data_IF_592990758701
#
_entry.id   IF_592990758701
#
_cell.length_a   1.000
_cell.length_b   1.000
_cell.length_c   1.000
_cell.angle_alpha   90.00
_cell.angle_beta   90.00
_cell.angle_gamma   90.00
#
_symmetry.space_group_name_H-M   'P 1'
#
loop_
_entity.id
_entity.type
_entity.pdbx_description
1 polymer ?
#
# COMPACT_ATOMS: atom_id res chain seq x y z
N UNK A 1 23.77 -10.46 25.57
CA UNK A 1 22.13 -10.35 25.96
C UNK A 1 21.42 -10.73 24.54
N UNK A 2 20.65 -11.75 24.80
CA UNK A 2 20.39 -12.48 23.34
C UNK A 2 19.03 -11.75 23.58
N UNK A 3 18.18 -11.81 22.18
CA UNK A 3 17.45 -11.01 21.79
C UNK A 3 15.80 -11.56 22.54
N UNK A 4 16.25 -12.79 22.77
CA UNK A 4 14.83 -13.59 23.73
C UNK A 4 14.57 -12.57 25.55
N UNK A 5 16.46 -12.30 25.62
CA UNK A 5 16.08 -11.79 27.23
C UNK A 5 15.64 -10.03 27.03
N UNK A 6 15.35 -9.31 26.00
CA UNK A 6 14.57 -8.36 25.58
C UNK A 6 13.26 -7.99 25.06
N UNK A 7 12.57 -9.22 24.27
CA UNK A 7 11.87 -9.26 23.92
C UNK A 7 10.05 -9.36 24.95
N UNK A 8 9.60 -8.46 25.27
CA UNK A 8 8.21 -8.19 25.76
C UNK A 8 7.46 -8.12 24.74
N UNK A 9 6.09 -9.11 24.80
CA UNK A 9 4.70 -8.82 23.95
C UNK A 9 4.07 -7.58 23.75
N UNK A 10 4.00 -7.03 22.77
CA UNK A 10 3.12 -5.92 23.33
C UNK A 10 1.81 -6.35 23.55
N UNK A 11 0.97 -5.61 24.71
CA UNK A 11 0.29 -5.28 25.23
C UNK A 11 -1.21 -5.10 24.49
N UNK A 12 -1.02 -4.36 23.50
CA UNK A 12 -1.80 -3.88 22.21
C UNK A 12 -2.63 -5.26 21.46
N UNK A 13 -3.65 -5.29 22.09
CA UNK A 13 -4.54 -6.19 21.09
C UNK A 13 -5.02 -5.79 19.75
N UNK A 14 -4.30 -6.76 18.84
CA UNK A 14 -4.74 -6.62 17.22
C UNK A 14 -5.97 -6.90 17.07
N UNK A 15 -6.96 -5.63 16.72
CA UNK A 15 -8.56 -5.97 16.48
C UNK A 15 -8.76 -5.75 14.44
N UNK A 16 -7.60 -6.17 13.80
CA UNK A 16 -7.60 -6.70 12.87
C UNK A 16 -7.60 -4.79 12.65
N UNK A 17 -7.54 -5.09 10.62
CA UNK A 17 -8.00 -3.65 9.94
C UNK A 17 -8.93 -3.12 9.97
N UNK A 18 -9.51 -2.31 10.36
CA UNK A 18 -10.87 -1.16 10.04
C UNK A 18 -11.09 -1.75 8.70
N UNK A 19 -12.44 -1.65 8.48
CA UNK A 19 -13.52 -1.49 7.15
C UNK A 19 -12.55 -0.23 6.80
N UNK A 20 -12.22 0.14 5.64
CA UNK A 20 -11.26 0.87 4.88
C UNK A 20 -12.14 1.08 3.35
N UNK A 21 -12.43 2.58 3.29
CA UNK A 21 -13.87 2.94 2.44
C UNK A 21 -12.23 4.93 1.42
N UNK A 22 -12.54 4.80 0.39
CA UNK A 22 -12.34 6.10 -0.01
C UNK A 22 -12.94 7.57 -0.88
N UNK A 23 -13.55 7.44 -0.30
CA UNK A 23 -14.63 8.59 -0.71
C UNK A 23 -14.08 10.05 -1.35
N UNK A 24 -12.89 10.03 -1.18
CA UNK A 24 -12.08 11.11 -1.86
C UNK A 24 -11.09 10.72 -2.81
N UNK A 25 -11.47 9.82 -3.43
CA UNK A 25 -10.97 9.16 -4.54
C UNK A 25 -11.54 8.32 -5.62
N UNK A 26 -11.15 8.87 -7.25
CA UNK A 26 -11.99 8.92 -8.25
C UNK A 26 -12.35 7.05 -8.00
N UNK A 27 -11.79 6.36 -7.72
CA UNK A 27 -12.08 5.12 -7.71
C UNK A 27 -11.55 4.16 -6.61
N UNK A 28 -12.13 2.94 -5.96
CA UNK A 28 -11.10 1.92 -5.66
C UNK A 28 -11.09 0.64 -5.97
N UNK A 29 -9.90 -0.51 -5.96
CA UNK A 29 -9.46 -1.28 -6.07
C UNK A 29 -8.89 -2.51 -5.43
N UNK A 30 -9.82 -3.60 -5.77
CA UNK A 30 -9.43 -5.10 -5.05
C UNK A 30 -7.81 -5.48 -5.30
N UNK A 31 -6.87 -5.79 -4.64
CA UNK A 31 -5.79 -5.81 -4.90
C UNK A 31 -5.79 -7.56 -4.87
N UNK A 32 -6.11 -8.05 -6.02
CA UNK A 32 -5.73 -9.84 -5.97
C UNK A 32 -4.69 -10.70 -5.66
N UNK A 33 -5.36 -11.29 -5.26
CA UNK A 33 -4.22 -12.72 -4.46
C UNK A 33 -2.61 -12.57 -4.96
N UNK A 34 -1.91 -12.52 -6.40
CA UNK A 34 -1.07 -12.42 -6.82
C UNK A 34 -0.14 -10.82 -7.04
N UNK A 35 -0.70 -10.02 -5.93
CA UNK A 35 -0.41 -8.64 -5.55
C UNK A 35 -0.40 -7.92 -7.05
N UNK A 36 -1.25 -7.58 -7.92
CA UNK A 36 -1.95 -6.97 -9.05
C UNK A 36 -3.05 -6.38 -8.96
N UNK A 37 -3.32 -5.57 -9.86
CA UNK A 37 -4.84 -4.52 -9.59
C UNK A 37 -5.27 -4.60 -11.11
N UNK A 38 -6.94 -4.87 -11.75
CA UNK A 38 -6.75 -4.58 -12.99
C UNK A 38 -7.31 -2.94 -12.92
N UNK A 39 -7.48 -2.40 -13.93
CA UNK A 39 -6.95 -1.32 -14.02
C UNK A 39 -7.36 -0.46 -15.54
N UNK A 40 -8.01 0.20 -16.05
CA UNK A 40 -7.85 0.18 -17.90
C UNK A 40 -7.99 -1.20 -18.40
N UNK A 41 -8.02 -2.20 -18.47
CA UNK A 41 -7.42 -3.55 -19.17
C UNK A 41 -6.34 -3.74 -19.37
N UNK A 42 -5.54 -3.02 -18.07
CA UNK A 42 -4.19 -3.82 -17.70
C UNK A 42 -4.24 -4.01 -16.30
N UNK A 43 -3.16 -4.85 -16.72
CA UNK A 43 -2.73 -5.65 -15.10
C UNK A 43 -1.25 -4.53 -14.82
N UNK A 44 -1.44 -4.38 -13.53
CA UNK A 44 -0.16 -3.40 -12.91
C UNK A 44 -0.26 -4.06 -11.80
N UNK A 45 1.05 -4.43 -11.18
CA UNK A 45 2.18 -4.84 -10.41
C UNK A 45 1.98 -4.14 -8.99
N UNK A 46 1.64 -4.25 -7.92
CA UNK A 46 1.68 -3.69 -6.33
C UNK A 46 2.43 -4.43 -5.78
N UNK A 47 1.84 -4.87 -5.02
CA UNK A 47 2.91 -5.91 -4.20
C UNK A 47 1.82 -7.20 -3.29
N UNK A 48 2.48 -7.79 -3.28
CA UNK A 48 1.47 -9.74 -2.88
C UNK A 48 1.28 -9.12 -1.09
N UNK A 49 2.03 -8.48 -0.37
CA UNK A 49 1.94 -8.15 0.89
C UNK A 49 0.26 -7.28 1.07
N UNK A 50 -0.11 -6.33 -0.31
CA UNK A 50 -1.53 -6.07 -0.10
C UNK A 50 -2.61 -6.64 -0.56
N UNK A 51 -2.09 -7.89 -1.22
CA UNK A 51 -3.29 -8.87 -1.81
C UNK A 51 -4.50 -8.86 -0.62
N UNK A 52 -5.77 -8.67 -1.17
CA UNK A 52 -7.22 -8.82 -0.38
C UNK A 52 -7.53 -7.53 -0.26
N UNK A 53 -6.53 -6.41 0.05
CA UNK A 53 -7.03 -5.11 0.68
C UNK A 53 -7.30 -3.95 -0.91
N UNK A 54 -7.96 -3.40 -0.65
CA UNK A 54 -9.11 -2.36 -1.31
C UNK A 54 -8.18 -0.88 -1.28
N UNK A 55 -7.45 -0.61 -2.23
CA UNK A 55 -6.34 0.76 -2.63
C UNK A 55 -7.46 1.71 -3.15
N UNK A 56 -7.27 3.00 -2.63
CA UNK A 56 -7.68 4.36 -3.16
C UNK A 56 -6.48 4.64 -4.24
N UNK A 57 -7.68 4.89 -5.47
CA UNK A 57 -6.79 5.50 -6.75
C UNK A 57 -7.57 6.66 -7.04
N UNK A 58 -6.25 7.86 -7.26
CA UNK A 58 -6.86 9.13 -7.95
C UNK A 58 -6.14 9.26 -9.18
N UNK A 59 -6.93 10.11 -10.08
CA UNK A 59 -6.27 10.53 -11.18
C UNK A 59 -5.34 11.65 -11.23
N UNK A 60 -4.44 12.70 -11.06
CA UNK A 60 -3.69 13.90 -10.74
C UNK A 60 -3.21 13.70 -12.03
N UNK A 61 -3.15 13.51 -12.90
CA UNK A 61 -2.76 13.73 -14.25
C UNK A 61 -3.51 12.68 -15.47
N UNK A 62 -3.41 13.07 -16.94
CA UNK A 62 -4.13 12.15 -17.93
C UNK A 62 -2.74 10.89 -17.69
N UNK A 63 -3.37 9.72 -17.35
CA UNK A 63 -3.11 8.51 -17.19
C UNK A 63 -2.23 8.19 -16.10
N UNK A 64 -1.86 9.58 -15.13
CA UNK A 64 -1.28 9.11 -13.94
C UNK A 64 -2.09 9.09 -12.38
N UNK A 65 -1.72 8.20 -11.93
CA UNK A 65 -2.80 8.22 -10.82
C UNK A 65 -1.74 7.59 -9.51
N UNK A 66 -2.44 7.97 -8.26
CA UNK A 66 -2.03 8.35 -7.26
C UNK A 66 -2.80 7.08 -6.37
N UNK A 67 -1.70 5.97 -5.96
CA UNK A 67 -2.57 4.84 -5.03
C UNK A 67 -1.86 5.22 -3.61
N UNK A 68 -3.43 5.47 -2.90
CA UNK A 68 -3.35 5.18 -1.49
C UNK A 68 -3.72 3.77 -0.81
N UNK A 69 -2.98 3.12 -0.01
CA UNK A 69 -3.60 2.41 1.24
C UNK A 69 -3.82 2.91 2.72
N UNK A 70 -5.11 2.74 2.62
CA UNK A 70 -5.02 3.63 4.12
C UNK A 70 -5.19 5.57 3.96
N UNK A 71 -4.07 5.84 4.87
CA UNK A 71 -3.99 7.49 4.77
C UNK A 71 -2.38 7.81 4.27
N UNK A 72 -2.06 6.87 3.27
CA UNK A 72 -0.74 6.94 2.98
C UNK A 72 -0.54 6.50 1.29
N UNK A 73 -0.10 7.45 0.88
CA UNK A 73 0.11 7.48 -0.47
C UNK A 73 1.70 6.41 -0.67
N UNK A 74 0.97 5.47 -1.58
CA UNK A 74 1.97 4.27 -1.94
C UNK A 74 3.22 4.64 -2.99
N UNK A 75 3.10 5.23 -4.22
CA UNK A 75 3.29 5.87 -5.28
C UNK A 75 1.97 5.95 -6.50
N UNK A 76 2.72 6.73 -7.69
CA UNK A 76 2.25 6.82 -8.87
C UNK A 76 2.16 5.82 -9.84
N UNK A 77 1.13 5.15 -10.38
CA UNK A 77 1.11 4.41 -11.29
C UNK A 77 0.61 5.68 -12.48
N UNK A 78 1.38 5.26 -13.80
CA UNK A 78 1.90 5.40 -14.92
C UNK A 78 1.25 4.55 -15.81
N UNK A 79 0.21 4.86 -16.92
CA UNK A 79 -1.07 4.04 -17.47
C UNK A 79 -0.05 3.26 -18.85
N UNK A 80 0.93 4.25 -19.05
CA UNK A 80 1.44 3.59 -20.52
C UNK A 80 2.79 2.69 -19.89
N UNK A 81 3.38 3.42 -18.64
CA UNK A 81 4.58 2.21 -17.76
C UNK A 81 3.88 1.05 -17.67
N UNK A 82 2.62 1.27 -16.89
CA UNK A 82 2.17 -0.22 -16.33
C UNK A 82 2.73 -0.55 -14.54
N UNK A 83 3.53 0.55 -14.29
CA UNK A 83 4.26 0.06 -13.30
C UNK A 83 4.37 1.07 -12.17
N UNK A 84 4.23 0.82 -10.46
CA UNK A 84 3.89 1.72 -9.72
C UNK A 84 5.40 2.51 -9.22
N UNK A 85 5.76 3.44 -9.37
CA UNK A 85 6.65 4.57 -8.94
C UNK A 85 6.15 4.82 -7.65
N UNK A 86 7.26 3.64 -6.65
CA UNK A 86 6.75 4.76 -5.25
C UNK A 86 7.16 6.23 -5.02
N UNK A 87 6.29 6.76 -4.15
CA UNK A 87 6.79 7.59 -3.75
C UNK A 87 8.10 7.69 -2.55
N UNK A 88 8.64 8.91 -2.02
CA UNK A 88 9.79 8.53 -1.27
C UNK A 88 9.04 8.22 0.25
N UNK A 89 9.84 7.48 1.08
CA UNK A 89 9.08 6.81 2.27
C UNK A 89 8.75 7.72 3.13
N UNK A 90 7.63 7.62 3.21
CA UNK A 90 6.72 8.70 4.31
C UNK A 90 7.66 8.27 5.70
N UNK A 91 7.97 7.59 6.12
CA UNK A 91 8.74 7.16 7.33
C UNK A 91 10.04 7.09 7.12
N UNK A 92 10.60 7.45 6.22
CA UNK A 92 12.22 7.61 6.39
C UNK A 92 12.92 6.54 6.10
N UNK A 93 14.49 7.42 5.73
CA UNK A 93 15.33 5.84 6.01
C UNK A 93 15.51 5.12 7.38
N UNK A 94 15.04 5.38 8.18
CA UNK A 94 15.12 4.84 9.50
C UNK A 94 14.73 3.67 9.52
N UNK A 95 15.32 2.73 9.09
CA UNK A 95 14.58 1.46 9.62
C UNK A 95 15.79 1.19 11.15
N UNK A 96 14.88 0.90 12.20
CA UNK A 96 15.04 0.55 13.26
C UNK A 96 16.59 -0.62 13.02
N UNK A 97 17.63 -0.47 13.20
CA UNK A 97 18.34 -2.21 13.31
C UNK A 97 17.49 -2.80 13.53
N UNK A 98 17.60 -4.20 13.00
CA UNK A 98 17.09 -5.48 14.27
C UNK A 98 18.30 -5.62 15.06
N UNK A 99 17.85 -5.57 15.94
CA UNK A 99 18.64 -5.60 17.30
C UNK A 99 18.03 -6.88 17.62
#
# INVERSE_FOLDING_TARGET
>A
MRAAEIYRPASRIYRGLPEIEYPMHDRDVLVTACGRICMHRRKINISTVIAGQRLGLKEVEDGIWVVTFMAYDLGYIDLEQKTLQPIDNPFGTRVSPMS
#
